data_IF_247785710247
#
_entry.id   IF_247785710247
#
_cell.length_a   1.000
_cell.length_b   1.000
_cell.length_c   1.000
_cell.angle_alpha   90.00
_cell.angle_beta   90.00
_cell.angle_gamma   90.00
#
_symmetry.space_group_name_H-M   'P 1'
#
loop_
_entity.id
_entity.type
_entity.pdbx_description
1 polymer ?
#
# COMPACT_ATOMS: atom_id res chain seq x y z
N UNK A 1 -27.10 -26.68 -37.75
CA UNK A 1 -27.83 -25.91 -36.63
C UNK A 1 -27.01 -25.82 -35.23
N UNK A 2 -25.96 -25.15 -35.22
CA UNK A 2 -25.04 -25.13 -33.75
C UNK A 2 -25.43 -24.22 -33.22
N UNK A 3 -25.57 -24.86 -32.00
CA UNK A 3 -25.76 -24.39 -30.56
C UNK A 3 -25.04 -22.98 -29.48
N UNK A 4 -25.63 -21.95 -29.86
CA UNK A 4 -24.42 -21.19 -28.79
C UNK A 4 -24.87 -21.10 -27.56
N UNK A 5 -23.42 -21.01 -26.55
CA UNK A 5 -23.63 -21.31 -25.01
C UNK A 5 -23.51 -19.54 -24.82
N UNK A 6 -24.02 -19.33 -24.01
CA UNK A 6 -24.49 -18.21 -23.74
C UNK A 6 -23.38 -17.68 -22.49
N UNK A 7 -22.37 -17.21 -22.58
CA UNK A 7 -21.91 -16.78 -20.92
C UNK A 7 -22.43 -15.58 -19.88
N UNK A 8 -22.70 -16.17 -19.13
CA UNK A 8 -23.13 -15.38 -17.42
C UNK A 8 -21.81 -14.61 -17.11
N UNK A 9 -22.35 -12.89 -17.48
CA UNK A 9 -20.76 -12.54 -16.72
C UNK A 9 -21.95 -12.07 -15.52
N UNK A 10 -21.57 -12.12 -14.60
CA UNK A 10 -22.20 -11.71 -13.29
C UNK A 10 -21.36 -10.34 -13.05
N UNK A 11 -22.33 -9.44 -13.04
CA UNK A 11 -21.05 -7.67 -12.49
C UNK A 11 -21.69 -8.47 -10.93
N UNK A 12 -20.72 -8.16 -10.62
CA UNK A 12 -20.39 -8.01 -9.22
C UNK A 12 -20.49 -6.38 -9.28
N UNK A 13 -21.22 -5.37 -8.51
CA UNK A 13 -21.29 -4.30 -8.61
C UNK A 13 -20.91 -4.12 -6.73
N UNK A 14 -19.62 -3.78 -6.76
CA UNK A 14 -19.06 -3.38 -5.50
C UNK A 14 -20.15 -2.05 -5.20
N UNK A 15 -20.98 -1.93 -3.97
CA UNK A 15 -21.68 -0.32 -3.69
C UNK A 15 -20.46 -0.11 -2.86
N UNK A 16 -19.09 0.64 -2.91
CA UNK A 16 -18.82 0.96 -1.99
C UNK A 16 -19.74 2.49 -1.17
N UNK A 17 -20.18 2.08 -0.41
CA UNK A 17 -21.02 3.09 0.54
C UNK A 17 -20.13 4.18 0.72
N UNK A 18 -20.34 5.31 0.20
CA UNK A 18 -20.15 6.46 0.54
C UNK A 18 -20.56 6.94 1.59
N UNK A 19 -19.82 6.64 3.16
CA UNK A 19 -20.14 7.52 4.17
C UNK A 19 -19.97 8.64 4.30
N UNK A 20 -20.60 9.70 4.88
CA UNK A 20 -20.47 11.03 4.63
C UNK A 20 -19.21 11.49 5.87
N UNK A 21 -17.60 12.04 5.26
CA UNK A 21 -17.17 13.14 5.22
C UNK A 21 -16.40 13.34 6.40
N UNK A 22 -15.45 12.60 7.18
CA UNK A 22 -14.44 12.95 7.27
C UNK A 22 -13.32 13.43 6.15
N UNK A 23 -13.64 14.58 5.28
CA UNK A 23 -12.81 14.71 4.40
C UNK A 23 -11.90 16.02 4.34
N UNK A 24 -10.77 14.84 5.27
CA UNK A 24 -9.56 15.25 5.70
C UNK A 24 -8.92 15.76 4.15
N UNK A 25 -7.61 16.51 3.90
CA UNK A 25 -6.52 16.73 3.01
C UNK A 25 -5.90 15.70 2.79
N UNK A 26 -5.85 15.04 1.28
CA UNK A 26 -4.49 14.17 1.16
C UNK A 26 -3.00 14.15 1.91
N UNK A 27 -2.86 13.83 2.96
CA UNK A 27 -1.23 13.78 3.21
C UNK A 27 -0.19 12.87 2.04
N UNK A 28 0.39 13.89 1.83
CA UNK A 28 1.97 13.45 0.91
C UNK A 28 3.29 13.48 1.86
N UNK A 29 4.04 12.31 1.54
CA UNK A 29 5.20 11.96 2.77
C UNK A 29 6.05 11.29 1.40
N UNK A 30 7.28 11.61 1.52
CA UNK A 30 8.24 11.46 0.86
C UNK A 30 9.49 10.58 1.51
N UNK A 31 10.49 9.96 0.57
CA UNK A 31 11.54 9.35 1.67
C UNK A 31 12.01 8.46 0.54
N UNK A 32 12.26 7.33 1.27
CA UNK A 32 13.00 6.12 1.30
C UNK A 32 12.52 4.59 1.32
N UNK A 33 12.78 4.04 0.64
CA UNK A 33 12.53 2.37 1.36
C UNK A 33 14.21 1.57 1.22
N UNK A 34 14.04 0.57 1.98
CA UNK A 34 15.24 -0.78 1.96
C UNK A 34 14.47 -2.40 1.71
N UNK A 35 14.92 -2.59 0.37
CA UNK A 35 14.38 -4.20 -0.02
C UNK A 35 15.51 -4.99 0.67
N UNK A 36 15.31 -5.69 1.81
CA UNK A 36 16.13 -6.41 2.20
C UNK A 36 15.92 -7.85 1.38
N UNK A 37 17.25 -8.59 0.35
CA UNK A 37 16.96 -9.49 -0.23
C UNK A 37 18.74 -10.28 -0.33
N UNK A 38 18.49 -11.66 -0.57
CA UNK A 38 19.66 -12.16 -0.35
C UNK A 38 20.80 -12.26 -0.87
N UNK A 39 20.48 -11.24 -1.81
CA UNK A 39 21.48 -10.57 -3.14
C UNK A 39 21.94 -9.45 -2.61
N UNK A 40 21.11 -8.95 -1.62
CA UNK A 40 21.61 -7.61 -1.65
C UNK A 40 20.40 -6.53 -0.70
N UNK A 41 20.58 -5.53 -0.34
CA UNK A 41 19.82 -4.28 -0.04
C UNK A 41 19.46 -3.46 -1.49
N UNK A 42 18.40 -3.43 -1.90
CA UNK A 42 17.98 -2.43 -2.77
C UNK A 42 17.35 -1.12 -1.76
N UNK A 43 18.00 -0.11 -2.44
CA UNK A 43 17.07 1.28 -1.46
C UNK A 43 16.75 2.02 -2.94
N UNK A 44 15.68 3.02 -2.55
CA UNK A 44 15.15 3.53 -3.83
C UNK A 44 14.44 4.57 -2.60
N UNK A 45 13.46 6.26 -3.59
CA UNK A 45 13.09 7.06 -3.19
C UNK A 45 11.51 6.34 -3.48
N UNK A 46 10.77 7.20 -2.24
CA UNK A 46 9.30 6.58 -1.64
C UNK A 46 8.41 7.63 -1.79
N UNK A 47 7.58 7.62 -2.60
CA UNK A 47 6.16 9.02 -2.02
C UNK A 47 5.35 8.10 -1.46
N UNK A 48 4.82 8.65 -0.81
CA UNK A 48 3.45 7.63 0.21
C UNK A 48 2.02 8.92 -0.02
N UNK A 49 0.82 8.67 -0.35
CA UNK A 49 -0.35 9.19 -0.56
C UNK A 49 -1.16 8.64 0.49
N UNK A 50 -1.64 9.04 1.44
CA UNK A 50 -2.73 8.82 2.51
C UNK A 50 -3.73 9.80 2.03
N UNK A 51 -4.65 9.18 1.69
CA UNK A 51 -6.43 9.81 2.12
C UNK A 51 -7.12 9.04 2.77
N UNK A 52 -7.37 9.97 3.63
CA UNK A 52 -8.29 9.66 4.80
C UNK A 52 -10.13 9.07 4.36
N UNK A 53 -10.13 8.27 5.14
CA UNK A 53 -11.31 7.36 4.66
C UNK A 53 -12.39 7.60 5.84
N UNK A 54 -12.08 7.68 7.43
CA UNK A 54 -12.72 8.06 8.55
C UNK A 54 -11.73 8.04 9.70
N UNK A 55 -11.83 8.59 10.86
CA UNK A 55 -11.79 8.92 12.13
C UNK A 55 -10.56 7.29 12.35
N UNK A 56 -9.07 7.72 11.97
CA UNK A 56 -8.14 6.43 12.24
C UNK A 56 -7.80 5.68 11.18
N UNK A 57 -8.45 6.12 9.81
CA UNK A 57 -8.21 5.23 8.08
C UNK A 57 -8.33 5.77 7.36
N UNK A 58 -7.10 5.36 6.67
CA UNK A 58 -6.67 5.87 5.38
C UNK A 58 -6.54 4.79 4.23
N UNK A 59 -7.21 5.44 2.81
CA UNK A 59 -6.80 4.36 1.62
C UNK A 59 -4.88 4.97 1.77
N UNK A 60 -4.02 4.45 1.05
CA UNK A 60 -2.35 4.64 0.97
C UNK A 60 -2.01 4.38 -0.55
N UNK A 61 -1.51 5.16 -1.24
CA UNK A 61 -0.88 4.59 -2.48
C UNK A 61 0.50 5.11 -2.03
N UNK A 62 1.27 3.42 -2.14
CA UNK A 62 3.10 4.07 -2.29
C UNK A 62 3.61 3.73 -3.78
N UNK A 63 4.14 4.86 -4.36
CA UNK A 63 4.51 5.13 -5.80
C UNK A 63 6.34 4.96 -5.34
N UNK A 64 6.28 3.90 -5.74
CA UNK A 64 8.10 3.54 -6.01
C UNK A 64 8.31 4.01 -7.41
N UNK A 65 9.85 3.71 -7.56
CA UNK A 65 10.95 4.41 -8.82
C UNK A 65 12.07 2.79 -8.70
N UNK A 66 11.46 1.64 -9.60
CA UNK A 66 12.40 0.69 -9.77
C UNK A 66 13.04 0.49 -11.19
N UNK A 67 14.32 0.08 -11.45
CA UNK A 67 15.09 0.59 -12.07
C UNK A 67 14.05 0.07 -13.44
N UNK A 68 12.83 -1.10 -13.78
CA UNK A 68 12.20 -1.15 -14.92
C UNK A 68 11.02 -0.69 -14.60
N UNK A 69 11.03 1.07 -14.35
CA UNK A 69 9.73 1.65 -13.91
C UNK A 69 9.18 2.08 -12.79
N UNK A 70 8.35 2.97 -13.05
CA UNK A 70 6.99 3.12 -11.52
C UNK A 70 6.63 2.50 -11.26
N UNK A 71 6.39 1.99 -9.88
CA UNK A 71 5.59 1.16 -9.50
C UNK A 71 4.32 2.00 -9.04
N UNK A 72 3.40 1.80 -8.18
CA UNK A 72 2.28 2.18 -7.63
C UNK A 72 1.95 0.82 -6.90
N UNK A 73 2.21 1.26 -5.29
CA UNK A 73 1.05 0.01 -4.34
C UNK A 73 0.11 0.64 -3.53
N UNK A 74 -0.99 0.22 -4.20
CA UNK A 74 -2.50 0.35 -3.30
C UNK A 74 -2.71 -0.63 -1.91
N UNK A 75 -3.53 0.15 -1.08
CA UNK A 75 -4.16 -0.38 0.21
C UNK A 75 -4.71 0.20 1.03
N UNK A 76 -4.37 0.07 2.21
CA UNK A 76 -5.34 0.86 3.19
C UNK A 76 -4.79 0.56 4.82
N UNK A 77 -4.70 1.68 5.68
CA UNK A 77 -3.90 1.17 6.29
C UNK A 77 -4.72 2.40 7.97
N UNK A 78 -4.71 1.70 9.25
CA UNK A 78 -5.20 2.29 10.32
C UNK A 78 -3.81 2.49 11.18
N UNK A 79 -4.44 3.99 11.78
CA UNK A 79 -3.38 4.69 13.19
C UNK A 79 -3.42 5.56 12.74
N UNK A 80 -2.21 6.27 13.22
CA UNK A 80 -2.14 7.88 12.91
C UNK A 80 -0.73 8.51 12.76
N UNK A 81 -0.99 9.61 11.48
CA UNK A 81 0.19 9.55 11.31
C UNK A 81 1.12 10.81 12.25
N UNK A 82 0.84 10.67 13.53
CA UNK A 82 1.44 11.13 14.42
C UNK A 82 1.77 10.27 15.43
N UNK A 83 1.45 8.64 15.36
CA UNK A 83 1.99 8.04 16.20
C UNK A 83 1.95 6.55 15.81
N UNK A 84 1.51 5.31 16.36
CA UNK A 84 1.55 4.05 15.46
C UNK A 84 0.95 3.67 14.09
N UNK A 85 1.10 3.32 12.79
CA UNK A 85 0.70 3.46 11.50
C UNK A 85 0.86 1.70 10.81
N UNK A 86 -0.12 0.84 10.36
CA UNK A 86 -0.33 -0.48 9.98
C UNK A 86 -1.05 -0.38 8.76
N UNK A 87 -0.83 -1.13 7.84
CA UNK A 87 -1.66 -1.52 6.69
C UNK A 87 -1.29 -2.22 5.52
N UNK A 88 -1.55 -2.83 4.78
CA UNK A 88 -2.00 -3.74 3.69
C UNK A 88 -1.95 -2.86 2.56
N UNK A 89 -0.80 -3.51 1.94
CA UNK A 89 -1.10 -2.97 -0.07
C UNK A 89 -0.65 -3.76 -1.05
N UNK A 90 -1.47 -3.90 -2.10
CA UNK A 90 -1.17 -4.49 -2.97
C UNK A 90 -0.17 -4.38 -4.39
N UNK A 91 0.36 -4.95 -5.08
CA UNK A 91 1.18 -4.45 -5.87
C UNK A 91 0.84 -4.13 -7.11
N UNK A 92 1.58 -2.85 -7.78
CA UNK A 92 0.65 -3.26 -9.54
C UNK A 92 1.27 -4.00 -10.28
N UNK A 93 1.09 -4.55 -11.45
CA UNK A 93 1.51 -5.75 -12.24
C UNK A 93 0.55 -6.75 -12.50
N UNK A 94 1.18 -7.71 -13.23
CA UNK A 94 1.10 -8.95 -13.97
C UNK A 94 0.88 -10.07 -12.71
N UNK A 95 1.52 -9.72 -11.69
CA UNK A 95 1.09 -10.67 -10.62
C UNK A 95 1.32 -9.96 -9.28
N UNK A 96 -0.01 -9.66 -9.00
CA UNK A 96 -0.35 -9.00 -7.55
C UNK A 96 0.24 -9.56 -6.45
N UNK A 97 0.88 -9.32 -6.08
CA UNK A 97 1.98 -9.04 -4.30
C UNK A 97 0.99 -8.67 -3.10
N UNK A 98 0.89 -8.93 -2.11
CA UNK A 98 0.30 -8.57 -1.11
C UNK A 98 1.65 -8.27 -0.04
N UNK A 99 1.63 -7.53 0.61
CA UNK A 99 2.71 -6.61 1.91
C UNK A 99 1.70 -6.24 2.76
N UNK A 100 2.58 -6.30 3.58
CA UNK A 100 2.04 -5.92 5.05
C UNK A 100 2.92 -4.49 5.76
N UNK A 101 2.61 -3.17 5.92
CA UNK A 101 4.09 -2.55 6.71
C UNK A 101 3.10 -1.95 7.81
N UNK A 102 4.06 -1.43 9.06
CA UNK A 102 4.00 -1.21 10.25
C UNK A 102 5.12 -0.91 10.78
N UNK A 103 4.75 0.53 11.76
CA UNK A 103 5.69 1.59 11.86
C UNK A 103 5.14 2.38 13.00
N UNK A 104 5.77 3.48 13.18
CA UNK A 104 5.71 4.59 14.07
C UNK A 104 6.26 5.87 13.49
N UNK A 105 5.53 7.06 13.56
CA UNK A 105 6.21 8.41 13.51
C UNK A 105 6.93 9.05 15.20
N UNK A 106 8.11 9.54 14.80
CA UNK A 106 8.53 10.18 15.75
C UNK A 106 8.92 11.60 14.79
N UNK A 107 9.21 12.45 15.65
CA UNK A 107 9.44 14.05 14.95
C UNK A 107 8.99 14.37 13.87
N UNK A 108 7.65 14.02 13.12
CA UNK A 108 7.42 13.92 11.96
C UNK A 108 7.55 12.88 10.66
N UNK A 109 8.51 12.29 11.30
CA UNK A 109 9.25 11.25 10.17
C UNK A 109 8.77 10.06 10.94
N UNK A 110 7.94 8.82 10.12
CA UNK A 110 7.71 7.86 9.98
C UNK A 110 8.94 7.09 9.53
N UNK A 111 8.97 5.95 10.43
CA UNK A 111 10.08 4.75 10.57
C UNK A 111 9.22 3.57 10.67
N UNK A 112 9.54 2.81 10.19
CA UNK A 112 8.62 1.19 9.69
C UNK A 112 9.46 0.08 9.08
N UNK A 113 8.61 -1.21 9.06
CA UNK A 113 8.98 -2.36 8.08
C UNK A 113 7.92 -2.61 7.52
N UNK A 114 8.57 -3.29 6.45
CA UNK A 114 7.28 -4.12 5.36
C UNK A 114 7.84 -5.24 5.32
N UNK A 115 6.49 -5.81 4.62
CA UNK A 115 6.37 -7.65 4.86
C UNK A 115 5.80 -8.02 3.26
N UNK A 116 6.49 -9.19 3.19
CA UNK A 116 5.66 -9.67 1.82
C UNK A 116 5.14 -11.23 2.24
N UNK A 117 3.78 -11.03 2.21
CA UNK A 117 3.05 -12.25 2.44
C UNK A 117 3.07 -12.87 0.87
N UNK A 118 3.16 -14.29 1.17
CA UNK A 118 3.41 -15.65 0.46
C UNK A 118 2.26 -16.30 0.07
N UNK A 119 2.22 -16.75 -1.01
CA UNK A 119 0.51 -17.22 -1.10
C UNK A 119 0.00 -18.44 -0.33
N UNK A 120 1.30 -18.77 0.51
CA UNK A 120 0.80 -19.82 1.96
C UNK A 120 0.20 -18.80 2.95
N UNK A 121 0.61 -17.46 3.36
CA UNK A 121 -0.18 -16.66 3.89
C UNK A 121 0.87 -16.41 5.22
N UNK A 122 1.78 -17.13 4.47
CA UNK A 122 3.47 -17.12 5.56
C UNK A 122 3.72 -15.01 4.99
N UNK A 123 4.48 -14.83 6.38
CA UNK A 123 4.44 -13.05 6.69
C UNK A 123 6.02 -13.51 6.75
N UNK A 124 6.62 -12.46 5.33
CA UNK A 124 8.36 -12.30 5.72
C UNK A 124 8.77 -11.16 5.69
N UNK A 125 9.74 -11.08 6.34
CA UNK A 125 10.16 -9.29 6.05
C UNK A 125 10.56 -8.81 4.83
N UNK A 126 10.36 -8.25 4.39
CA UNK A 126 10.85 -7.63 3.24
C UNK A 126 11.68 -6.52 2.62
N UNK A 127 11.85 -5.73 4.36
CA UNK A 127 12.50 -4.54 4.80
C UNK A 127 11.81 -3.17 5.55
N UNK A 128 12.40 -1.88 5.31
CA UNK A 128 12.35 -0.74 5.88
C UNK A 128 11.90 0.36 5.04
N UNK A 129 10.68 1.26 5.51
CA UNK A 129 10.41 2.34 4.98
C UNK A 129 10.63 3.80 5.75
N UNK A 130 11.50 4.80 5.45
CA UNK A 130 11.48 5.88 6.33
C UNK A 130 10.57 7.06 5.17
N UNK A 131 9.64 7.31 5.83
CA UNK A 131 8.95 8.89 5.07
C UNK A 131 8.75 10.26 6.42
N UNK A 132 8.59 11.24 5.50
CA UNK A 132 8.81 12.82 6.11
C UNK A 132 7.74 13.66 5.64
N UNK A 133 7.84 13.97 6.13
CA UNK A 133 7.06 16.22 5.33
C UNK A 133 8.43 16.15 4.48
N UNK A 134 8.53 16.69 2.92
CA UNK A 134 9.21 17.22 2.40
C UNK A 134 9.24 18.79 2.33
#
# INVERSE_FOLDING_TARGET
MTRRIRWFALLGVLCLAAMPGFAGEDVTLEGGFVWEREDGNHEGDLKAIFTPTGEGAWDVAFHFDWEDGPHVYTGSCTGSLDGELAGDVVSDGDREMKFKFSGSFEDGTFSGVHNFVTKEGEIKRAGTLTLGSS
#
